data_IF_844372583100
#
_entry.id   IF_844372583100
#
_cell.length_a   1.000
_cell.length_b   1.000
_cell.length_c   1.000
_cell.angle_alpha   90.00
_cell.angle_beta   90.00
_cell.angle_gamma   90.00
#
_symmetry.space_group_name_H-M   'P 1'
#
loop_
_entity.id
_entity.type
_entity.pdbx_description
1 polymer ?
#
# COMPACT_ATOMS: atom_id res chain seq x y z
N UNK A 1 -10.24 3.04 -15.32
CA UNK A 1 -9.54 2.77 -13.89
C UNK A 1 -9.67 1.85 -12.99
N UNK A 2 -10.92 0.92 -12.81
CA UNK A 2 -11.10 -0.26 -12.61
C UNK A 2 -10.59 -1.28 -12.74
N UNK A 3 -10.82 -1.57 -14.06
CA UNK A 3 -9.77 -2.94 -14.77
C UNK A 3 -8.55 -2.76 -13.83
N UNK A 4 -7.68 -1.44 -14.42
CA UNK A 4 -6.85 -1.50 -14.09
C UNK A 4 -6.82 -1.85 -12.01
N UNK A 5 -7.10 -1.73 -11.83
CA UNK A 5 -7.55 -2.60 -9.64
C UNK A 5 -7.73 -3.58 -9.90
N UNK A 6 -8.64 -4.37 -10.61
CA UNK A 6 -8.80 -5.82 -10.41
C UNK A 6 -7.43 -6.36 -11.12
N UNK A 7 -6.83 -5.95 -11.94
CA UNK A 7 -5.30 -6.91 -12.58
C UNK A 7 -4.48 -6.76 -11.67
N UNK A 8 -3.93 -5.26 -11.00
CA UNK A 8 -3.13 -5.15 -10.22
C UNK A 8 -3.12 -5.44 -8.82
N UNK A 9 -4.78 -5.88 -8.71
CA UNK A 9 -4.58 -6.50 -7.11
C UNK A 9 -4.89 -8.51 -7.69
N UNK A 10 -4.95 -8.65 -8.31
CA UNK A 10 -4.99 -10.17 -9.01
C UNK A 10 -3.45 -10.59 -9.34
N UNK A 11 -2.79 -9.43 -10.16
CA UNK A 11 -1.41 -9.62 -9.84
C UNK A 11 -0.52 -9.93 -8.12
N UNK A 12 -1.33 -8.43 -7.48
CA UNK A 12 -0.23 -8.69 -5.81
C UNK A 12 -0.11 -10.04 -5.67
N UNK A 13 -1.79 -10.74 -5.70
CA UNK A 13 -2.01 -12.13 -4.57
C UNK A 13 -1.02 -13.03 -5.77
N UNK A 14 -0.62 -13.17 -7.07
CA UNK A 14 -0.35 -14.34 -7.55
C UNK A 14 1.51 -14.27 -7.99
N UNK A 15 1.71 -13.00 -7.27
CA UNK A 15 3.55 -12.84 -7.94
C UNK A 15 4.45 -13.63 -6.77
N UNK A 16 5.59 -14.07 -7.50
CA UNK A 16 6.74 -15.13 -6.60
C UNK A 16 7.37 -13.87 -5.74
N UNK A 17 7.66 -14.09 -4.87
CA UNK A 17 7.84 -13.10 -3.90
C UNK A 17 9.09 -13.65 -3.42
N UNK A 18 9.87 -12.70 -2.92
CA UNK A 18 11.64 -12.95 -1.99
C UNK A 18 10.97 -12.40 -1.09
N UNK A 19 11.30 -13.45 -0.20
CA UNK A 19 11.22 -13.00 1.50
C UNK A 19 13.04 -12.66 2.04
N UNK A 20 12.41 -11.28 3.27
CA UNK A 20 13.80 -10.97 3.70
C UNK A 20 12.95 -11.31 5.52
N UNK A 21 14.60 -10.76 6.70
CA UNK A 21 14.16 -11.16 7.64
C UNK A 21 12.61 -10.17 8.20
N UNK A 22 12.51 -10.56 9.20
CA UNK A 22 10.98 -9.91 9.46
C UNK A 22 9.02 -10.36 9.32
N UNK A 23 9.63 -11.06 7.81
CA UNK A 23 8.31 -11.88 7.24
C UNK A 23 8.08 -10.39 6.13
N UNK A 24 8.75 -9.29 5.86
CA UNK A 24 8.89 -8.70 4.28
C UNK A 24 8.71 -9.30 3.29
N UNK A 25 8.04 -9.34 2.27
CA UNK A 25 7.90 -10.15 0.82
C UNK A 25 7.80 -9.17 0.12
N UNK A 26 8.22 -9.03 -0.78
CA UNK A 26 8.46 -8.42 -2.64
C UNK A 26 8.64 -9.29 -3.78
N UNK A 27 8.50 -8.39 -4.71
CA UNK A 27 8.64 -8.81 -6.01
C UNK A 27 8.73 -7.53 -7.08
N UNK A 28 9.23 -7.69 -8.09
CA UNK A 28 9.01 -6.76 -9.22
C UNK A 28 9.28 -7.17 -10.87
N UNK A 29 8.16 -6.10 -11.16
CA UNK A 29 8.68 -6.41 -12.89
C UNK A 29 9.37 -4.72 -13.42
N UNK A 30 9.70 -5.31 -14.47
CA UNK A 30 10.19 -4.47 -15.44
C UNK A 30 9.97 -4.23 -16.71
N UNK A 31 9.70 -3.42 -17.49
CA UNK A 31 8.69 -3.43 -19.18
C UNK A 31 9.49 -2.12 -19.60
N UNK A 32 10.28 -1.84 -20.09
CA UNK A 32 10.93 -0.94 -20.82
C UNK A 32 11.77 0.41 -19.46
N UNK A 33 11.30 1.28 -19.12
CA UNK A 33 11.27 2.51 -18.50
C UNK A 33 10.31 2.35 -17.37
N UNK A 34 9.51 1.12 -17.45
CA UNK A 34 8.44 1.17 -16.14
C UNK A 34 8.86 0.32 -15.13
N UNK A 35 8.84 0.72 -13.94
CA UNK A 35 8.86 -0.26 -12.82
C UNK A 35 7.65 -0.85 -11.93
N UNK A 36 7.47 -2.12 -11.62
CA UNK A 36 6.53 -2.11 -10.95
C UNK A 36 7.22 -2.94 -9.21
N UNK A 37 6.79 -2.67 -8.08
CA UNK A 37 7.26 -3.13 -6.90
C UNK A 37 5.91 -3.56 -6.34
N UNK A 38 6.00 -4.56 -5.93
CA UNK A 38 4.99 -5.47 -5.38
C UNK A 38 5.37 -5.75 -3.77
N UNK A 39 4.56 -5.46 -3.10
CA UNK A 39 4.79 -5.81 -1.44
C UNK A 39 3.81 -6.89 -0.85
N UNK A 40 4.12 -7.56 -0.25
CA UNK A 40 3.37 -8.39 0.77
C UNK A 40 3.97 -8.79 2.22
N UNK A 41 3.51 -9.77 3.09
CA UNK A 41 3.69 -9.96 4.32
C UNK A 41 3.65 -11.76 4.35
N UNK A 42 4.76 -11.95 4.73
CA UNK A 42 4.35 -13.41 4.45
C UNK A 42 3.99 -14.09 5.94
N UNK A 43 4.07 -13.57 7.38
CA UNK A 43 2.55 -13.71 8.29
C UNK A 43 1.99 -13.52 8.51
N UNK A 44 0.62 -14.60 9.23
CA UNK A 44 -1.10 -14.70 9.13
C UNK A 44 -1.11 -12.91 9.88
N UNK A 45 -1.91 -12.66 8.58
CA UNK A 45 -3.21 -11.32 9.55
C UNK A 45 -3.45 -10.82 11.02
N UNK A 46 -3.74 -12.32 11.94
CA UNK A 46 -3.99 -12.52 12.91
C UNK A 46 -3.33 -12.15 13.99
N UNK A 47 -1.63 -12.89 13.67
CA UNK A 47 -0.60 -12.48 14.28
C UNK A 47 -0.01 -10.94 14.66
N UNK A 48 -0.16 -9.89 13.34
CA UNK A 48 -0.18 -9.12 13.02
C UNK A 48 -1.25 -7.88 13.82
N UNK A 49 -2.30 -8.30 13.46
CA UNK A 49 -3.52 -7.72 14.49
C UNK A 49 -3.40 -7.78 16.07
N UNK A 50 -2.91 -9.04 16.00
CA UNK A 50 -2.64 -9.29 18.03
C UNK A 50 -1.59 -8.19 18.37
N UNK A 51 0.05 -7.86 17.19
CA UNK A 51 0.89 -7.58 17.63
C UNK A 51 0.81 -5.84 17.27
N UNK A 52 0.01 -5.46 17.41
CA UNK A 52 -0.57 -4.19 17.09
C UNK A 52 -0.07 -2.87 17.23
N UNK A 53 1.09 -2.67 18.31
CA UNK A 53 1.07 -1.81 18.88
C UNK A 53 1.85 -0.62 18.52
N UNK A 54 0.98 -0.03 18.48
CA UNK A 54 0.40 1.50 17.89
C UNK A 54 2.10 2.55 18.54
N UNK A 55 2.90 2.09 18.27
CA UNK A 55 4.46 3.12 18.73
C UNK A 55 4.71 3.84 16.98
N UNK A 56 4.47 4.81 17.30
CA UNK A 56 5.28 5.95 16.30
C UNK A 56 6.65 6.15 16.47
N UNK A 57 7.21 6.07 14.71
CA UNK A 57 8.89 6.59 15.32
C UNK A 57 8.98 7.29 13.94
N UNK A 58 9.89 8.35 14.08
CA UNK A 58 10.39 9.01 12.72
C UNK A 58 10.91 8.34 11.49
N UNK A 59 10.34 8.65 10.24
CA UNK A 59 10.98 7.99 8.76
C UNK A 59 11.51 9.22 9.01
N UNK A 60 13.29 8.80 8.89
CA UNK A 60 14.24 9.59 9.38
C UNK A 60 14.83 9.96 8.08
N UNK A 61 14.60 8.68 7.05
CA UNK A 61 14.78 8.59 5.84
C UNK A 61 14.40 10.11 4.90
N UNK A 62 13.58 10.83 5.42
CA UNK A 62 12.93 11.95 4.86
C UNK A 62 13.27 13.36 5.24
N UNK A 63 13.12 14.62 4.87
CA UNK A 63 13.38 15.54 5.24
C UNK A 63 11.84 16.63 4.99
N UNK A 64 11.13 17.13 6.11
CA UNK A 64 11.09 16.99 7.43
C UNK A 64 11.13 15.33 7.94
N UNK A 65 11.46 14.43 8.84
CA UNK A 65 11.00 13.55 9.21
C UNK A 65 9.44 13.00 9.42
N UNK A 66 8.93 12.09 9.11
CA UNK A 66 7.74 12.03 8.95
C UNK A 66 7.78 11.25 10.22
N UNK A 67 6.38 10.73 11.31
CA UNK A 67 6.32 9.75 12.14
C UNK A 67 5.53 8.61 11.57
N UNK A 68 5.81 7.36 11.55
CA UNK A 68 5.04 6.60 11.18
C UNK A 68 5.27 5.25 11.92
N UNK A 69 4.44 4.27 11.64
CA UNK A 69 4.14 2.75 12.92
C UNK A 69 5.39 2.03 12.56
N UNK A 70 5.59 2.01 13.53
CA UNK A 70 7.31 1.46 14.09
C UNK A 70 6.91 -0.18 13.46
N UNK A 71 6.17 -0.66 13.19
CA UNK A 71 6.44 -2.29 12.51
C UNK A 71 6.23 -2.14 11.02
N UNK A 72 5.78 -1.66 10.67
CA UNK A 72 5.62 -1.37 9.01
C UNK A 72 7.10 -1.15 8.86
N UNK A 73 7.43 0.69 9.05
CA UNK A 73 8.69 0.84 8.75
C UNK A 73 9.96 0.33 8.93
N UNK A 74 10.28 -0.72 10.20
CA UNK A 74 11.12 -2.05 10.17
C UNK A 74 11.06 -3.16 9.22
N UNK A 75 10.05 -3.38 8.94
CA UNK A 75 9.75 -4.71 7.88
C UNK A 75 10.46 -3.49 6.48
N UNK A 76 10.09 -2.54 6.18
CA UNK A 76 10.38 -1.68 5.13
C UNK A 76 11.62 -1.77 4.97
N UNK A 77 12.36 -1.66 6.27
CA UNK A 77 13.85 -1.07 6.29
C UNK A 77 14.40 -2.54 6.00
N UNK A 78 13.85 -3.65 6.54
CA UNK A 78 14.78 -4.55 6.56
C UNK A 78 14.54 -5.31 4.32
N UNK A 79 13.22 -4.58 3.97
CA UNK A 79 13.14 -4.84 2.12
C UNK A 79 13.81 -3.74 1.02
N UNK A 80 14.22 -2.31 2.05
CA UNK A 80 14.86 -1.58 1.57
C UNK A 80 16.10 -1.59 0.20
N UNK A 81 17.05 -1.91 1.33
CA UNK A 81 18.48 -2.68 0.31
C UNK A 81 18.11 -3.71 -0.62
N UNK A 82 16.95 -4.25 -1.10
CA UNK A 82 16.83 -5.18 -2.09
C UNK A 82 15.97 -4.38 -3.29
N UNK A 83 15.24 -3.40 -2.58
CA UNK A 83 14.58 -2.76 -3.86
C UNK A 83 15.09 -1.11 -4.27
N UNK A 84 15.85 -0.82 -3.43
CA UNK A 84 16.52 0.50 -3.69
C UNK A 84 17.86 0.56 -4.70
N UNK A 85 18.23 0.14 -5.21
CA UNK A 85 19.32 -0.42 -6.37
C UNK A 85 17.69 -0.10 -7.72
N UNK A 86 16.84 -0.89 -7.52
CA UNK A 86 15.37 -0.46 -8.50
C UNK A 86 15.13 0.83 -8.66
N UNK A 87 14.74 1.23 -8.10
CA UNK A 87 14.39 2.31 -7.71
C UNK A 87 15.13 3.76 -8.06
N UNK A 88 16.73 3.66 -7.81
CA UNK A 88 17.34 4.70 -7.97
C UNK A 88 18.31 4.39 -9.54
N UNK A 89 17.83 3.33 -10.22
CA UNK A 89 18.15 3.29 -11.52
C UNK A 89 17.72 4.65 -12.49
N UNK A 90 18.47 5.11 -12.99
CA UNK A 90 18.49 6.43 -13.71
C UNK A 90 17.50 6.28 -15.46
N UNK A 91 17.35 4.66 -15.51
CA UNK A 91 17.09 4.41 -16.68
C UNK A 91 15.66 4.12 -16.60
N UNK A 92 14.90 4.14 -15.25
CA UNK A 92 13.41 4.02 -14.83
C UNK A 92 12.78 5.45 -14.74
N UNK A 93 11.86 5.43 -15.60
CA UNK A 93 11.07 6.87 -15.64
C UNK A 93 9.38 6.67 -15.30
N UNK A 94 8.69 5.32 -14.84
CA UNK A 94 7.52 5.19 -14.36
C UNK A 94 8.09 4.56 -13.31
N UNK A 95 7.26 4.94 -11.77
CA UNK A 95 6.64 3.40 -10.60
C UNK A 95 5.93 3.50 -10.72
N UNK A 96 5.54 1.99 -10.01
CA UNK A 96 4.29 1.69 -9.46
C UNK A 96 4.35 0.82 -8.37
N UNK A 97 3.88 1.20 -7.06
CA UNK A 97 4.28 0.07 -6.01
C UNK A 97 2.73 -0.13 -5.76
N UNK A 98 2.66 -1.00 -5.47
CA UNK A 98 1.28 -2.33 -5.02
C UNK A 98 1.63 -3.06 -3.90
N UNK A 99 0.98 -2.96 -2.95
CA UNK A 99 0.22 -3.65 -2.14
C UNK A 99 -0.82 -4.87 -1.34
N UNK A 100 -0.92 -5.32 -0.59
CA UNK A 100 -1.89 -5.86 0.09
C UNK A 100 -2.41 -5.80 1.83
N UNK A 101 -3.04 -5.49 2.22
CA UNK A 101 -2.65 -5.62 3.75
C UNK A 101 -1.46 -4.49 4.55
N UNK A 102 -0.54 -5.78 5.00
CA UNK A 102 0.49 -5.01 5.40
C UNK A 102 1.31 -5.00 4.25
N UNK A 103 1.60 -4.84 3.61
CA UNK A 103 2.43 -5.10 2.24
C UNK A 103 2.07 -3.66 1.68
N UNK A 104 0.63 -2.95 1.41
CA UNK A 104 0.18 -2.24 1.48
C UNK A 104 0.45 -0.66 2.54
N UNK A 105 1.00 -1.20 3.00
CA UNK A 105 1.76 -0.21 4.42
C UNK A 105 3.25 -0.01 3.95
N UNK A 106 4.04 -1.26 3.47
CA UNK A 106 5.04 -1.08 2.64
C UNK A 106 5.31 -0.34 1.40
N UNK A 107 3.95 -0.69 0.53
CA UNK A 107 4.15 0.03 -0.40
C UNK A 107 4.09 1.63 -0.68
N UNK A 108 2.96 2.20 0.58
CA UNK A 108 2.85 3.34 0.80
C UNK A 108 4.52 3.81 1.48
N UNK A 109 5.19 3.61 1.86
CA UNK A 109 6.43 3.63 2.76
C UNK A 109 7.44 3.60 2.01
N UNK A 110 7.13 2.87 0.71
CA UNK A 110 8.03 2.86 -0.55
C UNK A 110 7.93 4.16 -1.57
N UNK A 111 6.84 4.25 -1.64
CA UNK A 111 5.82 5.32 -2.53
C UNK A 111 6.61 6.73 -2.03
N UNK A 112 6.97 6.78 -0.61
CA UNK A 112 7.38 7.93 -0.32
C UNK A 112 8.78 8.42 -0.63
N UNK A 113 9.27 6.97 -0.25
CA UNK A 113 10.65 6.88 -0.18
C UNK A 113 11.34 7.61 -1.75
N UNK A 114 10.65 7.14 -2.65
CA UNK A 114 10.47 7.50 -4.07
C UNK A 114 10.26 8.60 -4.24
N UNK A 115 9.11 9.09 -3.89
CA UNK A 115 9.21 10.94 -4.13
C UNK A 115 10.13 11.58 -3.72
N UNK A 116 10.85 10.77 -2.12
CA UNK A 116 11.61 12.13 -1.68
C UNK A 116 13.41 12.35 -2.60
N UNK A 117 13.52 10.88 -2.99
CA UNK A 117 14.95 10.43 -3.43
C UNK A 117 15.02 10.88 -5.08
N UNK A 118 13.93 10.40 -5.59
CA UNK A 118 13.25 10.61 -7.31
C UNK A 118 12.75 11.75 -7.32
N UNK A 119 13.02 12.80 -7.23
CA UNK A 119 12.13 14.01 -7.89
C UNK A 119 11.86 14.51 -8.77
N UNK A 120 12.72 13.64 -9.69
CA UNK A 120 12.28 13.50 -11.15
C UNK A 120 10.97 12.60 -11.67
N UNK A 121 10.37 11.88 -11.02
CA UNK A 121 9.44 10.87 -10.67
C UNK A 121 8.43 11.46 -10.29
N UNK A 122 8.12 12.61 -9.62
CA UNK A 122 7.17 12.76 -8.87
C UNK A 122 5.82 12.96 -9.45
N UNK A 123 5.88 13.00 -10.66
CA UNK A 123 4.60 13.43 -12.13
C UNK A 123 4.29 11.67 -12.34
N UNK A 124 5.26 10.72 -11.96
CA UNK A 124 5.70 9.05 -13.05
C UNK A 124 5.31 8.46 -12.16
N UNK A 125 5.44 8.36 -10.53
CA UNK A 125 5.22 7.71 -9.54
C UNK A 125 3.95 7.62 -9.48
N UNK A 126 3.25 6.33 -9.21
CA UNK A 126 1.60 6.07 -8.93
C UNK A 126 1.67 5.15 -7.39
N UNK A 127 0.63 4.92 -7.06
CA UNK A 127 0.91 3.48 -5.49
C UNK A 127 -0.77 3.17 -5.83
N UNK A 128 -0.47 1.76 -4.86
CA UNK A 128 -2.29 1.60 -4.90
C UNK A 128 -1.70 0.46 -3.42
N UNK A 129 -2.52 0.42 -2.41
CA UNK A 129 -2.47 -0.05 -1.04
C UNK A 129 -4.01 -0.51 -1.58
N UNK A 130 -4.43 -1.92 -1.13
CA UNK A 130 -5.48 -2.54 -0.98
C UNK A 130 -5.70 -3.11 0.65
N UNK A 131 -6.96 -2.81 1.15
CA UNK A 131 -6.76 -2.73 2.62
C UNK A 131 -5.50 -2.07 3.51
N UNK A 132 -4.95 -1.27 3.00
CA UNK A 132 -4.29 -0.43 3.54
C UNK A 132 -4.69 0.19 4.97
N UNK A 133 -3.30 -0.55 6.16
CA UNK A 133 -3.76 -0.02 7.55
C UNK A 133 -3.60 1.95 7.50
N UNK A 134 -3.30 2.54 8.87
CA UNK A 134 -3.12 3.32 9.06
C UNK A 134 -1.53 3.74 8.99
N UNK A 135 -0.61 3.99 8.50
CA UNK A 135 1.02 4.04 8.56
C UNK A 135 1.39 5.50 9.42
N UNK A 136 0.87 6.35 8.74
CA UNK A 136 1.11 7.89 9.03
C UNK A 136 0.61 8.35 10.74
N UNK A 137 1.41 9.06 11.32
CA UNK A 137 1.09 9.22 12.72
C UNK A 137 1.53 11.07 12.58
N UNK A 138 -0.13 11.70 12.85
CA UNK A 138 -0.02 13.09 13.23
C UNK A 138 -0.75 13.79 12.12
N UNK A 139 -0.75 15.05 12.20
CA UNK A 139 -1.73 15.79 10.89
C UNK A 139 -0.78 15.84 9.57
N UNK A 140 -1.45 15.75 8.70
CA UNK A 140 -1.03 16.23 7.03
C UNK A 140 -1.70 17.25 6.81
N UNK A 141 -0.71 18.40 6.55
CA UNK A 141 -1.61 19.36 5.89
C UNK A 141 -1.86 19.69 4.61
N UNK A 142 -2.04 20.22 3.98
CA UNK A 142 -2.79 20.08 2.21
C UNK A 142 -1.39 20.65 1.17
N UNK A 143 -0.63 20.90 1.98
CA UNK A 143 1.23 21.07 1.51
C UNK A 143 1.64 19.72 1.01
N UNK A 144 1.48 18.72 2.18
CA UNK A 144 1.96 17.10 2.51
C UNK A 144 0.76 16.63 2.32
N UNK A 145 -0.38 16.36 2.32
CA UNK A 145 -1.31 16.19 1.32
C UNK A 145 -0.81 15.06 0.02
N UNK A 146 -0.31 16.48 -0.88
CA UNK A 146 0.03 16.20 -2.33
C UNK A 146 0.72 15.62 -2.73
N UNK A 147 2.08 14.87 -1.57
CA UNK A 147 2.74 14.04 -2.06
C UNK A 147 2.15 12.58 -2.40
N UNK A 148 0.70 12.27 -1.39
CA UNK A 148 0.51 11.10 -2.07
C UNK A 148 -1.11 11.10 -3.36
N UNK A 149 -0.67 12.24 -3.89
CA UNK A 149 -1.77 12.48 -5.09
C UNK A 149 -1.88 11.28 -5.68
N UNK A 150 -0.55 10.68 -6.30
CA UNK A 150 -0.87 9.59 -7.22
C UNK A 150 -1.15 7.81 -6.02
N UNK A 151 -1.38 8.10 -4.67
CA UNK A 151 -1.38 6.88 -4.25
C UNK A 151 -2.76 6.45 -3.84
N UNK A 152 -3.29 6.07 -4.49
CA UNK A 152 -4.65 5.24 -3.88
C UNK A 152 -4.77 4.28 -3.07
N UNK A 153 -5.31 4.35 -2.11
CA UNK A 153 -5.92 3.54 -0.79
C UNK A 153 -7.23 2.85 -1.13
N UNK A 154 -7.90 1.71 -1.35
CA UNK A 154 -8.63 0.73 -1.71
C UNK A 154 -9.24 0.12 -0.52
N UNK A 155 -10.18 0.24 -0.42
CA UNK A 155 -10.51 -0.28 0.62
C UNK A 155 -12.20 -0.13 0.42
N UNK A 156 -12.36 -2.22 0.96
CA UNK A 156 -13.54 -2.68 0.96
C UNK A 156 -14.09 -1.92 2.19
N UNK A 157 -15.78 -1.48 2.15
CA UNK A 157 -16.19 -1.26 3.12
C UNK A 157 -16.23 -2.44 3.86
N UNK A 158 -16.24 -1.44 5.43
CA UNK A 158 -16.53 -2.66 6.66
C UNK A 158 -15.15 -3.79 6.74
N UNK A 159 -14.38 -3.12 6.10
CA UNK A 159 -12.75 -3.24 6.36
C UNK A 159 -12.01 -3.20 7.49
N UNK A 160 -11.91 -3.96 8.59
CA UNK A 160 -11.44 -3.20 9.86
C UNK A 160 -10.17 -2.81 9.76
N UNK A 161 -9.29 -3.80 9.34
CA UNK A 161 -7.78 -3.95 9.15
C UNK A 161 -8.04 -2.40 8.05
N UNK A 162 -7.96 -1.52 7.92
CA UNK A 162 -8.39 -0.11 7.51
C UNK A 162 -8.33 1.30 8.53
N UNK A 163 -9.12 0.60 9.25
CA UNK A 163 -9.31 1.67 10.70
C UNK A 163 -8.49 1.69 11.71
N UNK A 164 -7.05 0.39 11.39
CA UNK A 164 -6.36 0.16 12.82
C UNK A 164 -4.98 1.07 11.83
N UNK A 165 -3.92 1.72 12.91
CA UNK A 165 -4.71 1.90 13.79
C UNK A 165 -5.72 3.14 14.25
N UNK A 166 -6.31 2.90 15.49
CA UNK A 166 -7.37 4.03 15.12
C UNK A 166 -7.36 5.90 15.08
N UNK A 167 -7.93 6.27 14.48
CA UNK A 167 -7.79 7.48 14.22
C UNK A 167 -7.06 8.49 15.71
N UNK A 168 -8.13 7.68 16.90
CA UNK A 168 -8.04 8.54 18.27
C UNK A 168 -6.61 8.12 18.58
N UNK A 169 -5.68 7.10 18.04
CA UNK A 169 -4.14 7.02 18.62
C UNK A 169 -3.20 8.30 17.35
N UNK A 170 -3.73 8.88 16.68
CA UNK A 170 -3.16 9.37 15.87
C UNK A 170 -2.76 9.46 15.33
N UNK A 171 -2.79 8.26 14.56
CA UNK A 171 -2.45 7.52 12.92
C UNK A 171 -3.60 8.13 12.08
N UNK A 172 -3.00 8.29 11.04
CA UNK A 172 -4.72 8.87 9.66
C UNK A 172 -3.96 8.05 8.28
N UNK A 173 -4.62 8.12 7.33
CA UNK A 173 -4.75 7.46 5.84
C UNK A 173 -4.43 9.15 5.37
N UNK A 174 -3.41 8.85 4.02
CA UNK A 174 -2.81 9.95 3.04
C UNK A 174 -3.44 9.58 1.94
N UNK A 175 -2.89 9.46 0.68
CA UNK A 175 -3.69 9.47 -0.20
C UNK A 175 -4.75 10.13 -0.45
N UNK A 176 -5.59 9.44 -2.23
CA UNK A 176 -7.02 9.36 -2.30
C UNK A 176 -7.80 7.95 -2.04
N UNK A 177 -8.44 8.03 -1.40
CA UNK A 177 -9.66 6.99 -0.83
C UNK A 177 -10.66 6.34 -1.93
N UNK A 178 -10.30 5.40 -2.24
CA UNK A 178 -11.34 4.14 -3.15
C UNK A 178 -12.37 3.78 -2.33
N UNK A 179 -13.69 3.56 -2.28
CA UNK A 179 -13.90 2.84 -1.68
C UNK A 179 -15.04 1.94 -2.82
N UNK A 180 -14.64 0.63 -2.03
CA UNK A 180 -15.55 -0.73 -2.83
C UNK A 180 -16.10 -1.42 -2.24
N UNK A 181 -17.55 -2.43 -2.62
CA UNK A 181 -17.99 -2.96 -1.64
C UNK A 181 -19.28 -1.82 -0.99
N UNK A 182 -19.69 -3.07 -0.13
CA UNK A 182 -21.17 -2.25 0.54
C UNK A 182 -20.43 -2.85 1.95
N UNK A 183 -20.76 -1.96 3.39
CA UNK A 183 -20.40 -2.25 4.70
C UNK A 183 -21.55 -3.26 5.11
N UNK A 184 -22.58 -3.54 4.77
CA UNK A 184 -23.67 -5.00 5.04
C UNK A 184 -23.39 -6.43 4.72
N UNK A 185 -22.45 -6.74 3.15
CA UNK A 185 -22.25 -7.92 2.60
C UNK A 185 -21.54 -8.52 3.27
N UNK A 186 -20.50 -8.46 4.41
CA UNK A 186 -19.12 -9.02 5.15
C UNK A 186 -18.91 -8.69 6.49
N UNK A 187 -18.56 -9.51 7.27
CA UNK A 187 -17.92 -9.56 8.34
C UNK A 187 -16.72 -7.97 8.44
N UNK A 188 -17.04 -7.64 9.54
CA UNK A 188 -15.30 -6.93 9.23
C UNK A 188 -14.26 -7.89 9.20
N UNK A 189 -13.61 -8.77 9.52
CA UNK A 189 -13.00 -9.76 9.25
C UNK A 189 -12.69 -10.17 8.03
N UNK A 190 -14.27 -10.44 7.42
CA UNK A 190 -14.45 -11.21 5.87
C UNK A 190 -13.99 -10.16 4.72
N UNK A 191 -14.38 -8.44 4.94
CA UNK A 191 -14.30 -7.72 4.50
C UNK A 191 -12.76 -7.63 4.17
N UNK A 192 -12.03 -7.66 4.63
CA UNK A 192 -10.40 -8.13 4.72
C UNK A 192 -10.13 -8.56 3.91
N UNK A 193 -10.65 -10.18 3.75
CA UNK A 193 -10.13 -11.13 2.89
C UNK A 193 -9.59 -10.98 1.34
N UNK A 194 -8.85 -11.45 0.76
CA UNK A 194 -8.59 -11.19 -0.58
C UNK A 194 -9.69 -11.65 -1.77
N UNK A 195 -10.45 -12.77 -1.08
CA UNK A 195 -11.66 -13.29 -2.13
C UNK A 195 -12.92 -12.14 -2.42
N UNK A 196 -12.98 -11.38 -0.87
CA UNK A 196 -13.88 -10.50 -1.00
C UNK A 196 -13.55 -8.89 -1.52
N UNK A 197 -12.32 -8.83 -1.85
CA UNK A 197 -11.74 -7.54 -2.28
C UNK A 197 -12.03 -7.86 -4.15
N UNK A 198 -11.50 -9.12 -4.60
CA UNK A 198 -11.76 -9.78 -6.24
C UNK A 198 -13.10 -10.11 -6.37
N UNK A 199 -13.94 -10.23 -5.26
CA UNK A 199 -15.55 -10.04 -5.40
C UNK A 199 -15.84 -8.36 -6.05
N UNK A 200 -15.60 -7.92 -4.86
CA UNK A 200 -16.20 -6.27 -5.27
C UNK A 200 -15.42 -5.38 -6.65
N UNK A 201 -14.02 -5.74 -6.38
CA UNK A 201 -13.75 -5.12 -8.14
C UNK A 201 -14.41 -5.81 -9.03
N UNK A 202 -14.41 -7.20 -8.98
CA UNK A 202 -15.05 -7.88 -10.32
C UNK A 202 -16.37 -7.14 -10.81
N UNK A 203 -16.83 -7.19 -9.75
CA UNK A 203 -18.60 -6.47 -9.85
C UNK A 203 -18.68 -5.03 -10.14
N UNK A 204 -18.13 -4.16 -10.28
CA UNK A 204 -17.85 -3.07 -11.21
C UNK A 204 -17.22 -3.32 -12.51
N UNK A 205 -16.82 -4.72 -12.87
CA UNK A 205 -16.60 -5.07 -14.43
C UNK A 205 -17.91 -5.55 -15.37
N UNK A 206 -18.98 -5.98 -14.80
CA UNK A 206 -19.82 -6.28 -15.67
C UNK A 206 -20.17 -5.12 -16.68
N UNK A 207 -19.38 -5.41 -18.20
CA UNK A 207 -19.95 -4.36 -19.22
C UNK A 207 -21.74 -4.50 -18.93
N UNK A 208 -21.99 -3.18 -19.31
CA UNK A 208 -23.64 -3.01 -19.42
C UNK A 208 -23.79 -3.55 -20.38
N UNK A 209 -24.53 -4.47 -20.43
CA UNK A 209 -25.55 -5.31 -20.98
C UNK A 209 -25.18 -5.50 -22.73
N UNK A 210 -24.70 -7.05 -22.53
CA UNK A 210 -26.08 -7.43 -23.60
C UNK A 210 -27.05 -7.99 -23.67
N UNK A 211 -28.08 -7.27 -23.22
CA UNK A 211 -29.34 -7.79 -23.28
C UNK A 211 -29.52 -8.66 -24.79
#
# INVERSE_FOLDING_TARGET
MQEILYQLFDACLTKSYREVENGGSWAFDVSGDRLHLWFQHSHGMTDWLNNLRAVAVPYREMSPPWRCHKGFLSVFKAVLPHVMPLMLDPTVKHVCTVGYSHGAALALLCYEYIWYHRPDLRDSICGYGYGCPRVLYGCVDETLAKRWDHFYVIRNRGDIVTHLPPRVSGYCHVGRLVEIGNDQKYSPTDAHRPESYLAELSQHFKPLGTA
#
